data_IF_696301043835
#
_entry.id   IF_696301043835
#
_cell.length_a   1.000
_cell.length_b   1.000
_cell.length_c   1.000
_cell.angle_alpha   90.00
_cell.angle_beta   90.00
_cell.angle_gamma   90.00
#
_symmetry.space_group_name_H-M   'P 1'
#
loop_
_entity.id
_entity.type
_entity.pdbx_description
1 polymer ?
#
# COMPACT_ATOMS: atom_id res chain seq x y z
N UNK A 1 -1.84 -4.42 3.22
CA UNK A 1 -3.02 -3.54 4.33
C UNK A 1 -2.75 -1.80 3.86
N UNK A 2 -3.89 -1.41 4.40
CA UNK A 2 -4.11 0.12 4.35
C UNK A 2 -2.78 1.55 4.79
N UNK A 3 -2.50 2.28 4.11
CA UNK A 3 -1.21 3.37 3.64
C UNK A 3 -1.22 3.87 5.64
N UNK A 4 -2.20 4.69 5.95
CA UNK A 4 -2.29 5.25 7.16
C UNK A 4 -2.39 4.46 8.67
N UNK A 5 -2.74 2.87 8.62
CA UNK A 5 -2.31 2.35 9.57
C UNK A 5 -0.93 1.91 9.41
N UNK A 6 -0.78 1.05 8.37
CA UNK A 6 1.15 1.56 8.04
C UNK A 6 2.23 2.61 9.05
N UNK A 7 1.88 3.49 8.75
CA UNK A 7 2.29 4.96 8.51
C UNK A 7 2.39 5.21 9.92
N UNK A 8 1.39 5.02 11.25
CA UNK A 8 1.20 5.24 12.64
C UNK A 8 1.97 3.90 13.04
N UNK A 9 1.99 2.68 12.44
CA UNK A 9 2.50 1.28 13.17
C UNK A 9 4.02 1.39 13.04
N UNK A 10 4.14 1.29 11.82
CA UNK A 10 5.51 0.60 10.92
C UNK A 10 6.14 2.41 10.73
N UNK A 11 6.02 2.49 9.45
CA UNK A 11 6.89 3.58 9.20
C UNK A 11 6.10 4.73 8.69
N UNK A 12 6.14 6.08 9.10
CA UNK A 12 5.40 7.43 9.02
C UNK A 12 5.54 7.59 7.40
N UNK A 13 6.80 7.37 7.24
CA UNK A 13 7.47 8.05 5.59
C UNK A 13 6.64 7.08 4.31
N UNK A 14 6.58 5.80 4.89
CA UNK A 14 6.14 4.70 3.71
C UNK A 14 5.22 5.56 2.55
N UNK A 15 5.21 4.42 1.39
CA UNK A 15 4.50 4.68 0.54
C UNK A 15 4.00 3.63 -0.15
N UNK A 16 2.92 3.66 -0.99
CA UNK A 16 2.24 2.86 -1.52
C UNK A 16 3.04 1.89 -2.62
N UNK A 17 3.15 0.33 -2.03
CA UNK A 17 3.71 -0.29 -2.69
C UNK A 17 4.67 -1.58 -2.00
N UNK A 18 5.34 -2.22 -2.71
CA UNK A 18 6.60 -2.90 -1.41
C UNK A 18 6.82 -2.16 -0.64
N UNK A 19 7.70 -2.80 0.34
CA UNK A 19 8.32 -1.63 1.80
C UNK A 19 9.13 -2.52 1.84
N UNK A 20 10.52 -1.06 1.75
CA UNK A 20 11.89 -1.80 1.61
C UNK A 20 12.50 -3.29 3.05
N UNK A 21 11.46 -3.33 4.12
CA UNK A 21 11.51 -4.18 4.88
C UNK A 21 10.55 -5.11 5.09
N UNK A 22 11.03 -6.45 5.61
CA UNK A 22 9.73 -7.56 5.73
C UNK A 22 9.04 -7.11 6.85
N UNK A 23 7.52 -7.67 7.02
CA UNK A 23 6.76 -7.72 8.30
C UNK A 23 6.57 -8.69 8.84
N UNK A 24 7.38 -9.95 9.37
CA UNK A 24 6.58 -10.99 10.67
C UNK A 24 7.39 -12.06 9.11
N UNK A 25 8.32 -11.72 8.46
CA UNK A 25 8.94 -12.60 7.76
C UNK A 25 8.91 -12.38 6.57
N UNK A 26 7.79 -11.75 5.87
CA UNK A 26 6.82 -11.77 4.70
C UNK A 26 7.44 -10.17 3.60
N UNK A 27 7.49 -10.00 2.53
CA UNK A 27 7.51 -9.26 2.13
C UNK A 27 5.96 -8.42 2.66
N UNK A 28 5.54 -7.09 2.14
CA UNK A 28 4.81 -5.97 2.69
C UNK A 28 4.79 -5.44 1.78
N UNK A 29 2.98 -5.46 1.44
CA UNK A 29 2.73 -4.47 0.64
C UNK A 29 1.60 -3.89 1.02
N UNK A 30 1.85 -1.96 0.28
CA UNK A 30 1.12 -0.84 1.33
C UNK A 30 -0.19 -0.52 0.27
N UNK A 31 -1.42 -0.80 0.12
CA UNK A 31 -2.09 -0.49 -0.57
C UNK A 31 -2.40 0.90 -0.54
N UNK A 32 -2.51 2.00 -1.09
CA UNK A 32 -3.49 3.05 -0.88
C UNK A 32 -4.32 3.74 -0.66
N UNK A 33 -4.98 4.44 -0.01
CA UNK A 33 -5.75 4.46 0.74
C UNK A 33 -7.53 4.51 -0.29
N UNK A 34 -8.14 3.56 0.51
CA UNK A 34 -9.38 3.32 -0.33
C UNK A 34 -10.52 4.10 -0.19
N UNK A 35 -10.36 5.19 0.94
CA UNK A 35 -11.84 6.00 1.59
C UNK A 35 -12.19 6.73 0.74
N UNK A 36 -12.88 7.16 0.39
CA UNK A 36 -13.88 7.75 -0.33
C UNK A 36 -13.35 9.78 0.02
N UNK A 37 -12.69 9.69 1.04
CA UNK A 37 -12.15 10.88 1.29
C UNK A 37 -11.00 11.34 0.28
N UNK A 38 -10.48 10.41 -0.47
CA UNK A 38 -8.87 10.37 -1.05
C UNK A 38 -9.84 10.73 -2.36
N UNK A 39 -10.05 12.10 -2.55
CA UNK A 39 -10.90 12.16 -3.72
C UNK A 39 -9.69 12.10 -5.11
N UNK A 40 -8.43 11.51 -5.07
CA UNK A 40 -7.14 11.61 -6.15
C UNK A 40 -6.66 10.12 -6.40
N UNK A 41 -7.49 9.12 -5.27
CA UNK A 41 -7.71 7.84 -6.10
C UNK A 41 -8.50 7.14 -7.20
N UNK A 42 -8.36 6.94 -8.45
CA UNK A 42 -8.80 6.84 -9.77
C UNK A 42 -8.57 5.23 -9.76
N UNK A 43 -9.85 4.57 -9.80
CA UNK A 43 -10.13 3.04 -10.31
C UNK A 43 -8.88 2.48 -10.90
N UNK A 44 -8.36 2.96 -12.08
CA UNK A 44 -7.37 2.43 -12.28
C UNK A 44 -6.10 2.42 -11.65
N UNK A 45 -5.41 3.42 -10.74
CA UNK A 45 -4.67 3.42 -9.78
C UNK A 45 -4.60 2.38 -8.75
N UNK A 46 -6.12 1.80 -8.21
CA UNK A 46 -6.02 1.24 -7.45
C UNK A 46 -5.91 -0.57 -8.34
N UNK A 47 -6.45 -0.74 -9.59
CA UNK A 47 -6.47 -1.56 -10.21
C UNK A 47 -4.65 -2.13 -10.27
N UNK A 48 -4.54 -1.45 -10.68
CA UNK A 48 -2.48 -0.92 -11.17
C UNK A 48 -1.87 -1.55 -9.64
N UNK A 49 -2.19 -1.11 -8.62
CA UNK A 49 -1.81 -1.95 -7.43
C UNK A 49 -2.14 -2.98 -6.46
N UNK A 50 -3.55 -3.48 -7.22
CA UNK A 50 -3.35 -4.69 -6.92
C UNK A 50 -3.12 -5.67 -8.21
N UNK A 51 -2.58 -5.68 -9.28
CA UNK A 51 -1.45 -6.22 -9.96
C UNK A 51 -0.34 -6.26 -9.19
N UNK A 52 0.09 -5.23 -9.32
CA UNK A 52 1.32 -4.91 -8.29
C UNK A 52 1.58 -6.37 -7.49
N UNK A 53 0.46 -5.95 -6.36
CA UNK A 53 0.38 -6.90 -5.30
C UNK A 53 0.66 -8.35 -5.32
N UNK A 54 -0.29 -8.94 -6.55
CA UNK A 54 -0.13 -10.37 -7.05
C UNK A 54 1.02 -10.74 -7.72
N UNK A 55 1.52 -9.61 -8.24
CA UNK A 55 2.53 -10.21 -9.28
C UNK A 55 3.86 -10.21 -8.72
N UNK A 56 3.85 -9.90 -7.22
CA UNK A 56 5.18 -9.53 -6.74
C UNK A 56 6.24 -8.41 -7.29
N UNK A 57 5.77 -7.30 -8.25
CA UNK A 57 6.68 -6.88 -8.17
C UNK A 57 6.54 -5.54 -7.91
#
# INVERSE_FOLDING_TARGET
VGLEGWRTAIDRAAQPGFQPGTFGGARAYVMPSTSGLNAHARLSDLVAHMRAATEGR
#
